data_IF_607628968862
#
_entry.id   IF_607628968862
#
_cell.length_a   1.000
_cell.length_b   1.000
_cell.length_c   1.000
_cell.angle_alpha   90.00
_cell.angle_beta   90.00
_cell.angle_gamma   90.00
#
_symmetry.space_group_name_H-M   'P 1'
#
loop_
_entity.id
_entity.type
_entity.pdbx_description
1 polymer ?
#
# COMPACT_ATOMS: atom_id res chain seq x y z
N UNK A 1 16.14 5.35 -5.17
CA UNK A 1 14.87 4.57 -4.87
C UNK A 1 15.47 3.20 -4.46
N UNK A 2 14.48 2.74 -3.80
CA UNK A 2 14.81 1.94 -3.71
C UNK A 2 13.64 0.57 -4.35
N UNK A 3 13.88 -0.74 -4.80
CA UNK A 3 13.33 -2.18 -5.48
C UNK A 3 13.15 -3.12 -4.35
N UNK A 4 12.24 -3.50 -4.48
CA UNK A 4 11.51 -4.89 -3.95
C UNK A 4 11.77 -6.09 -5.23
N UNK A 5 12.43 -7.34 -4.39
CA UNK A 5 12.13 -8.24 -5.33
C UNK A 5 11.24 -9.20 -4.83
N UNK A 6 9.81 -9.52 -5.84
CA UNK A 6 8.93 -10.19 -5.10
C UNK A 6 9.24 -11.67 -5.68
N UNK A 7 10.31 -12.50 -5.10
CA UNK A 7 10.78 -13.77 -5.25
C UNK A 7 10.58 -14.43 -4.21
N UNK A 8 9.40 -16.06 -4.85
CA UNK A 8 9.38 -16.80 -3.67
C UNK A 8 10.51 -17.90 -3.07
N UNK A 9 11.62 -17.65 -3.49
CA UNK A 9 13.09 -18.26 -2.88
C UNK A 9 14.20 -17.29 -2.38
N UNK A 10 13.26 -16.09 -2.28
CA UNK A 10 14.26 -15.16 -1.62
C UNK A 10 13.48 -13.72 -1.50
N UNK A 11 14.16 -12.79 -1.02
CA UNK A 11 13.96 -11.79 -1.16
C UNK A 11 15.45 -10.54 -0.92
N UNK A 12 15.19 -9.75 -1.41
CA UNK A 12 16.39 -8.46 -1.45
C UNK A 12 15.85 -7.19 -1.86
N UNK A 13 16.38 -6.01 -1.34
CA UNK A 13 16.58 -4.56 -0.98
C UNK A 13 17.37 -3.84 -2.26
N UNK A 14 17.19 -3.47 -3.47
CA UNK A 14 18.50 -2.82 -4.74
C UNK A 14 18.12 -1.40 -4.03
N UNK A 15 19.15 -0.69 -3.91
CA UNK A 15 19.14 1.14 -4.20
C UNK A 15 19.73 1.70 -5.94
N UNK A 16 18.68 2.14 -5.85
CA UNK A 16 19.10 2.56 -7.68
C UNK A 16 19.29 4.04 -7.34
N UNK A 17 19.85 4.81 -8.47
CA UNK A 17 20.19 6.33 -8.25
C UNK A 17 19.66 6.47 -9.75
N UNK A 18 19.08 7.53 -10.26
CA UNK A 18 18.35 7.99 -11.78
C UNK A 18 19.44 8.83 -11.74
N UNK A 19 19.60 8.40 -13.04
CA UNK A 19 20.74 9.22 -14.13
C UNK A 19 20.07 9.65 -15.16
N UNK A 20 19.58 10.59 -15.39
CA UNK A 20 18.73 10.85 -17.02
C UNK A 20 17.60 9.97 -16.52
N UNK A 21 17.82 9.18 -17.88
CA UNK A 21 16.16 7.91 -17.23
C UNK A 21 16.54 6.84 -17.11
N UNK A 22 18.01 6.76 -16.47
CA UNK A 22 18.68 5.33 -16.83
C UNK A 22 19.11 4.99 -14.85
N UNK A 23 18.84 3.51 -14.58
CA UNK A 23 18.43 3.43 -12.99
C UNK A 23 19.98 2.96 -12.68
N UNK A 24 20.49 3.44 -12.12
CA UNK A 24 22.06 2.58 -12.17
C UNK A 24 21.99 1.80 -10.36
N UNK A 25 22.01 0.71 -10.27
CA UNK A 25 22.70 0.02 -9.14
C UNK A 25 23.45 0.13 -8.01
N UNK A 26 23.26 1.20 -6.82
CA UNK A 26 24.35 1.61 -6.14
C UNK A 26 24.67 0.72 -4.88
N UNK A 27 23.66 -0.15 -4.53
CA UNK A 27 24.01 -1.18 -3.34
C UNK A 27 22.29 -2.07 -3.26
N UNK A 28 23.13 -3.22 -2.51
CA UNK A 28 21.79 -4.48 -2.76
C UNK A 28 21.94 -4.90 -1.20
N UNK A 29 20.88 -5.66 -0.52
CA UNK A 29 20.81 -6.47 0.40
C UNK A 29 20.09 -7.60 0.21
N UNK A 30 20.97 -8.86 0.75
CA UNK A 30 19.88 -9.66 0.48
C UNK A 30 19.25 -9.77 2.47
N UNK A 31 17.95 -10.46 2.16
CA UNK A 31 16.80 -10.52 3.65
C UNK A 31 16.93 -12.37 4.06
N UNK A 32 18.02 -13.18 4.56
CA UNK A 32 18.24 -14.48 3.74
C UNK A 32 17.09 -14.95 4.53
N UNK A 33 16.26 -14.82 4.93
CA UNK A 33 15.12 -15.47 5.70
C UNK A 33 13.63 -15.06 4.98
N UNK A 34 13.95 -13.92 4.03
CA UNK A 34 12.34 -13.31 3.37
C UNK A 34 12.06 -13.99 2.15
N UNK A 35 10.60 -14.16 2.00
CA UNK A 35 10.65 -14.86 0.72
C UNK A 35 9.21 -13.70 0.24
N UNK A 36 9.13 -13.58 -0.98
CA UNK A 36 7.91 -12.71 -1.55
C UNK A 36 8.06 -10.99 -1.07
N UNK A 37 9.16 -10.16 -0.98
CA UNK A 37 9.10 -8.92 -0.67
C UNK A 37 8.23 -7.92 -1.37
N UNK A 38 6.64 -8.01 -0.76
CA UNK A 38 5.68 -7.34 -1.68
C UNK A 38 5.56 -5.55 -1.42
N UNK A 39 6.20 -5.13 -0.35
CA UNK A 39 6.23 -4.01 -0.32
C UNK A 39 7.18 -3.24 0.95
N UNK A 40 7.71 -2.20 0.28
CA UNK A 40 8.78 -1.21 1.12
C UNK A 40 8.35 0.22 1.46
N UNK A 41 8.76 0.79 2.65
CA UNK A 41 8.43 1.79 3.11
C UNK A 41 9.65 2.71 3.74
N UNK A 42 9.77 3.81 3.15
CA UNK A 42 11.48 4.81 3.56
C UNK A 42 10.38 5.80 4.64
N UNK A 43 11.49 5.75 5.82
CA UNK A 43 11.05 6.19 7.00
C UNK A 43 12.29 6.68 7.49
N UNK A 44 12.82 8.47 6.97
CA UNK A 44 13.64 8.85 7.43
C UNK A 44 14.98 7.86 6.88
N UNK A 45 16.21 7.68 7.83
CA UNK A 45 17.16 6.76 7.34
C UNK A 45 17.07 4.99 6.75
N UNK A 46 16.26 4.61 7.48
CA UNK A 46 15.34 3.03 7.59
C UNK A 46 14.48 2.93 6.68
N UNK A 47 14.40 2.00 5.63
CA UNK A 47 13.96 1.23 4.77
C UNK A 47 13.36 -0.12 5.42
N UNK A 48 11.88 0.36 5.68
CA UNK A 48 11.04 -1.09 5.99
C UNK A 48 10.62 -1.90 4.82
N UNK A 49 10.51 -3.00 5.18
CA UNK A 49 9.81 -4.19 4.68
C UNK A 49 8.97 -5.54 4.95
N UNK A 50 7.95 -6.14 3.96
CA UNK A 50 6.95 -6.74 4.36
C UNK A 50 7.28 -8.22 3.05
N UNK A 51 7.49 -9.42 4.06
CA UNK A 51 8.14 -10.39 2.93
C UNK A 51 6.12 -11.19 3.33
N UNK A 52 5.30 -11.77 2.45
CA UNK A 52 4.07 -12.22 2.33
C UNK A 52 4.44 -13.59 2.02
N UNK A 53 4.96 -14.43 1.96
CA UNK A 53 4.69 -15.83 1.96
C UNK A 53 4.89 -16.27 3.40
N UNK A 54 5.98 -15.78 4.02
CA UNK A 54 6.72 -15.80 5.45
C UNK A 54 6.16 -14.93 6.76
N UNK A 55 5.48 -14.36 6.29
CA UNK A 55 4.81 -13.07 7.40
C UNK A 55 6.24 -12.27 8.22
N UNK A 56 7.63 -12.37 7.43
CA UNK A 56 8.35 -11.92 7.78
C UNK A 56 8.62 -9.69 7.43
N UNK A 57 8.79 -9.15 8.61
CA UNK A 57 8.73 -7.47 8.51
C UNK A 57 10.25 -7.60 8.92
N UNK A 58 11.03 -6.38 8.28
CA UNK A 58 12.10 -5.82 8.63
C UNK A 58 12.42 -4.61 8.38
N UNK A 59 13.54 -4.24 8.87
CA UNK A 59 14.17 -2.82 8.96
C UNK A 59 15.59 -2.76 8.29
N UNK A 60 15.64 -2.26 7.53
CA UNK A 60 17.40 -1.85 7.14
C UNK A 60 18.02 -0.92 7.25
N UNK A 61 19.05 -0.50 7.18
CA UNK A 61 19.68 1.09 6.76
C UNK A 61 19.69 1.43 5.45
N UNK A 62 19.30 2.72 5.04
CA UNK A 62 18.78 3.35 3.86
C UNK A 62 20.40 3.17 2.83
N UNK A 63 21.70 3.04 3.59
CA UNK A 63 23.00 2.34 2.92
C UNK A 63 22.76 0.72 2.23
N UNK A 64 21.90 0.37 2.80
CA UNK A 64 21.45 -1.39 2.63
C UNK A 64 22.69 -2.18 2.97
N UNK A 65 23.50 -1.79 4.22
CA UNK A 65 24.57 -2.32 4.93
C UNK A 65 23.97 -3.15 5.83
N UNK A 66 23.32 -3.00 6.40
CA UNK A 66 22.44 -4.13 7.67
C UNK A 66 20.91 -4.31 7.57
N UNK A 67 20.42 -5.04 8.15
CA UNK A 67 19.12 -5.37 9.17
C UNK A 67 19.49 -4.50 10.47
N UNK A 68 18.13 -3.87 10.57
CA UNK A 68 18.54 -2.85 12.02
C UNK A 68 17.39 -3.83 12.64
N UNK A 69 16.41 -4.20 11.96
CA UNK A 69 14.98 -4.70 13.09
C UNK A 69 14.46 -6.44 12.44
N UNK A 70 13.66 -6.75 12.69
CA UNK A 70 12.99 -7.76 12.59
C UNK A 70 11.71 -8.50 13.33
N UNK A 71 10.49 -8.58 13.04
CA UNK A 71 9.28 -9.34 13.49
C UNK A 71 8.35 -9.85 12.22
N UNK A 72 8.59 -11.83 12.95
CA UNK A 72 7.94 -12.44 12.46
C UNK A 72 6.93 -13.40 13.05
N UNK A 73 5.63 -12.67 12.97
CA UNK A 73 4.80 -13.62 13.98
C UNK A 73 3.47 -14.69 12.74
N UNK A 74 4.18 -16.07 13.37
CA UNK A 74 3.51 -17.09 12.98
C UNK A 74 2.34 -17.31 12.36
N UNK A 75 2.23 -17.79 10.75
CA UNK A 75 1.31 -17.99 9.88
C UNK A 75 0.92 -16.15 9.50
N UNK A 76 1.74 -15.33 9.46
CA UNK A 76 1.29 -13.97 9.07
C UNK A 76 1.34 -14.25 7.50
N UNK A 77 0.87 -13.28 6.77
CA UNK A 77 1.06 -13.09 5.37
C UNK A 77 1.31 -11.68 5.46
N UNK A 78 2.49 -11.08 5.54
CA UNK A 78 2.93 -9.33 5.30
C UNK A 78 2.99 -8.92 4.24
N UNK A 79 1.65 -8.34 4.59
CA UNK A 79 1.73 -7.04 3.31
C UNK A 79 1.86 -5.60 2.86
N UNK A 80 1.82 -4.75 4.91
CA UNK A 80 2.37 -3.61 4.66
C UNK A 80 3.01 -2.98 5.35
N UNK A 81 3.43 -2.16 5.34
CA UNK A 81 4.41 -1.20 6.54
C UNK A 81 3.95 -0.17 6.25
N UNK A 82 3.80 1.10 7.23
CA UNK A 82 3.75 2.41 7.45
C UNK A 82 3.78 2.96 8.49
N UNK A 83 4.43 4.11 9.06
CA UNK A 83 4.76 4.93 10.06
C UNK A 83 3.03 6.15 9.69
N UNK A 84 2.31 6.31 10.80
CA UNK A 84 1.38 7.27 11.33
C UNK A 84 1.72 7.86 12.62
N UNK A 85 2.56 9.44 12.54
CA UNK A 85 2.71 9.94 13.72
C UNK A 85 4.35 9.32 14.32
N UNK A 86 3.87 9.20 15.65
CA UNK A 86 5.49 8.35 16.41
C UNK A 86 4.76 6.34 16.45
N UNK A 87 3.95 6.28 15.56
CA UNK A 87 3.76 4.61 15.35
C UNK A 87 4.01 4.10 14.30
N UNK A 88 4.44 2.73 14.17
CA UNK A 88 4.98 2.17 13.19
C UNK A 88 3.18 0.85 12.76
N UNK A 89 3.01 0.52 11.74
CA UNK A 89 1.46 -0.10 11.69
C UNK A 89 2.01 -1.06 10.53
N UNK A 90 1.66 -2.17 10.90
CA UNK A 90 1.95 -3.86 9.94
C UNK A 90 0.77 -4.31 9.82
N UNK A 91 0.25 -4.23 8.69
CA UNK A 91 -0.88 -5.22 8.21
C UNK A 91 -0.79 -6.74 7.74
N UNK A 92 -0.74 -7.49 8.58
CA UNK A 92 -1.20 -8.92 8.71
C UNK A 92 -2.29 -9.49 8.18
N UNK A 93 -2.47 -9.63 6.71
CA UNK A 93 -3.25 -10.17 5.66
C UNK A 93 -4.05 -11.63 6.39
N UNK A 94 -3.05 -12.51 6.53
CA UNK A 94 -3.33 -13.77 6.45
C UNK A 94 -4.14 -14.22 7.80
N UNK A 95 -3.22 -13.49 8.86
CA UNK A 95 -4.20 -13.42 10.56
C UNK A 95 -5.06 -12.21 11.13
N UNK A 96 -5.45 -11.68 9.69
CA UNK A 96 -6.60 -10.75 9.53
C UNK A 96 -6.18 -9.80 11.21
N UNK A 97 -4.97 -9.07 11.31
CA UNK A 97 -4.53 -8.19 12.75
C UNK A 97 -3.87 -7.04 11.55
N UNK A 98 -3.59 -5.35 12.64
CA UNK A 98 -2.74 -4.93 12.48
C UNK A 98 -1.56 -5.12 14.11
N UNK A 99 -0.36 -4.68 13.30
CA UNK A 99 0.28 -4.81 14.75
C UNK A 99 0.57 -3.38 14.24
N UNK A 100 1.27 -2.76 15.93
CA UNK A 100 1.48 -1.15 16.14
C UNK A 100 2.43 -1.03 16.93
N UNK A 101 3.61 -0.42 16.69
CA UNK A 101 4.94 -0.36 17.56
C UNK A 101 5.27 1.03 17.74
N UNK A 102 5.88 1.14 18.93
CA UNK A 102 5.85 2.75 18.84
C UNK A 102 7.59 2.91 18.04
N UNK A 103 7.89 3.73 17.46
CA UNK A 103 8.80 4.72 17.08
C UNK A 103 9.64 5.42 17.80
N UNK A 104 10.93 5.40 17.66
CA UNK A 104 12.22 6.05 18.69
C UNK A 104 13.20 5.97 17.49
N UNK A 105 13.88 7.40 17.20
CA UNK A 105 14.27 7.33 15.95
C UNK A 105 14.53 6.33 14.67
N UNK A 106 12.92 6.57 14.02
CA UNK A 106 12.59 5.54 12.89
C UNK A 106 12.69 4.32 13.51
N UNK A 107 12.87 3.58 14.55
CA UNK A 107 12.86 2.34 14.75
C UNK A 107 12.06 1.70 15.73
N UNK A 108 11.12 0.52 15.72
CA UNK A 108 10.46 0.41 16.66
C UNK A 108 10.65 0.15 17.43
N UNK A 109 10.33 0.20 19.09
CA UNK A 109 10.98 0.04 20.43
C UNK A 109 9.50 -0.24 21.20
N UNK A 110 9.93 -0.90 22.37
CA UNK A 110 8.96 -1.43 23.46
C UNK A 110 8.44 -2.56 22.86
N UNK A 111 7.30 -2.97 23.21
CA UNK A 111 6.65 -4.14 22.57
C UNK A 111 5.20 -4.10 21.78
N UNK A 112 5.05 -5.30 20.91
CA UNK A 112 4.33 -5.07 19.59
C UNK A 112 3.08 -5.17 20.60
N UNK A 113 1.95 -4.27 19.91
CA UNK A 113 1.03 -4.27 20.21
C UNK A 113 -0.26 -4.93 19.14
N UNK A 114 -0.69 -5.80 19.11
CA UNK A 114 -1.54 -6.62 18.64
C UNK A 114 -3.07 -5.75 18.36
N UNK A 115 -3.66 -5.42 17.40
CA UNK A 115 -4.59 -5.04 16.87
C UNK A 115 -5.63 -5.68 16.27
N UNK A 116 -6.50 -6.69 16.77
CA UNK A 116 -6.94 -7.56 16.19
C UNK A 116 -8.49 -7.46 15.12
N UNK A 117 -8.68 -7.54 13.92
CA UNK A 117 -9.80 -7.30 12.85
C UNK A 117 -10.04 -8.45 12.71
N UNK A 118 -11.91 -7.96 11.77
CA UNK A 118 -12.73 -8.95 11.66
C UNK A 118 -11.97 -10.22 10.93
N UNK A 119 -12.14 -11.82 11.76
CA UNK A 119 -11.94 -12.70 11.19
C UNK A 119 -11.95 -12.94 9.50
N UNK A 120 -11.05 -13.15 8.94
CA UNK A 120 -10.89 -13.14 7.12
C UNK A 120 -11.02 -12.11 6.77
N UNK A 121 -10.95 -10.93 7.14
CA UNK A 121 -11.00 -9.31 6.44
C UNK A 121 -9.62 -9.36 5.77
N UNK A 122 -8.91 -9.86 6.00
CA UNK A 122 -7.22 -9.42 5.52
C UNK A 122 -7.07 -7.73 5.24
N UNK A 123 -6.67 -7.28 5.84
CA UNK A 123 -5.90 -6.46 6.17
C UNK A 123 -5.30 -6.27 5.15
N UNK A 124 -4.91 -5.33 4.57
CA UNK A 124 -3.99 -5.32 3.19
C UNK A 124 -3.02 -3.66 2.89
N UNK A 125 -3.57 -2.60 3.35
CA UNK A 125 -2.86 -1.75 2.90
C UNK A 125 -3.84 -1.02 4.34
N UNK A 126 -2.78 0.15 5.14
CA UNK A 126 -2.88 1.17 6.13
C UNK A 126 -2.48 2.65 5.13
N UNK A 127 -3.11 3.42 5.92
CA UNK A 127 -2.66 4.90 5.23
C UNK A 127 -3.07 5.91 6.41
N UNK A 128 -2.21 6.84 6.39
CA UNK A 128 -2.64 7.84 7.44
C UNK A 128 -4.03 8.74 6.80
N UNK A 129 -4.82 8.83 7.32
CA UNK A 129 -6.01 9.74 7.22
C UNK A 129 -6.14 11.10 7.87
N UNK A 130 -5.19 11.36 8.53
CA UNK A 130 -5.21 12.53 9.12
C UNK A 130 -6.23 12.23 10.91
N UNK A 131 -5.81 13.63 11.76
CA UNK A 131 -6.85 13.80 13.06
C UNK A 131 -6.57 12.49 13.73
N UNK A 132 -5.69 11.40 13.95
CA UNK A 132 -5.51 10.52 14.60
C UNK A 132 -6.14 9.10 14.17
N UNK A 133 -6.31 9.13 13.04
CA UNK A 133 -7.14 7.86 12.16
C UNK A 133 -6.31 7.53 11.19
N UNK A 134 -7.22 6.43 11.25
CA UNK A 134 -6.15 5.40 9.59
C UNK A 134 -7.43 4.70 8.63
N UNK A 135 -7.05 5.11 7.52
CA UNK A 135 -7.44 4.56 6.24
C UNK A 135 -7.21 3.15 5.50
N UNK A 136 -8.05 1.61 6.26
CA UNK A 136 -7.64 0.24 5.72
C UNK A 136 -7.92 -0.18 4.74
N UNK A 137 -7.48 -0.63 4.07
CA UNK A 137 -8.34 -1.45 2.73
C UNK A 137 -8.19 -3.08 2.98
N UNK A 138 -9.01 -3.68 3.12
CA UNK A 138 -9.01 -5.08 3.60
C UNK A 138 -9.82 -6.27 2.24
N UNK A 139 -8.86 -6.70 1.96
CA UNK A 139 -8.38 -7.62 0.30
C UNK A 139 -10.01 -8.96 0.84
N UNK A 140 -9.91 -9.46 1.72
CA UNK A 140 -10.59 -10.60 1.74
C UNK A 140 -11.91 -10.27 2.24
N UNK A 141 -12.22 -9.38 2.64
CA UNK A 141 -14.02 -9.49 2.95
C UNK A 141 -14.84 -7.73 1.90
N UNK A 142 -13.57 -6.93 1.13
CA UNK A 142 -13.94 -6.26 0.25
C UNK A 142 -14.57 -4.74 0.69
N UNK A 143 -13.73 -4.66 1.95
CA UNK A 143 -14.12 -3.69 2.87
C UNK A 143 -12.52 -2.64 2.68
N UNK A 144 -13.40 -1.19 2.70
CA UNK A 144 -12.79 0.09 3.77
C UNK A 144 -12.93 0.26 4.90
N UNK A 145 -12.02 0.61 6.02
CA UNK A 145 -12.47 0.67 7.05
C UNK A 145 -11.61 1.88 7.40
N UNK A 146 -12.25 2.77 8.59
CA UNK A 146 -11.66 3.56 8.76
C UNK A 146 -11.40 3.16 10.73
N UNK A 147 -9.72 3.23 10.61
CA UNK A 147 -9.43 2.73 12.32
C UNK A 147 -9.06 4.00 13.22
N UNK A 148 -8.80 3.93 14.36
CA UNK A 148 -8.25 4.70 15.09
C UNK A 148 -6.86 4.22 15.94
N UNK A 149 -6.13 5.01 16.53
CA UNK A 149 -4.76 3.91 16.32
C UNK A 149 -4.41 3.30 17.26
N UNK A 150 -5.67 2.71 18.12
CA UNK A 150 -6.00 1.61 18.69
C UNK A 150 -6.44 0.29 18.26
N UNK A 151 -6.87 0.68 16.35
CA UNK A 151 -7.24 -0.22 16.05
C UNK A 151 -8.53 -0.87 15.97
N UNK A 152 -9.68 0.05 16.76
CA UNK A 152 -10.90 0.00 16.55
C UNK A 152 -11.32 0.60 15.67
N UNK A 153 -12.84 -0.02 14.69
CA UNK A 153 -13.07 0.35 13.31
C UNK A 153 -14.15 1.20 14.01
N UNK A 154 -13.72 3.02 13.64
CA UNK A 154 -14.98 4.00 13.62
C UNK A 154 -15.94 3.90 12.66
N UNK A 155 -15.72 3.58 11.04
CA UNK A 155 -16.35 3.28 10.17
C UNK A 155 -16.05 2.04 8.64
N UNK A 156 -16.73 1.87 8.27
CA UNK A 156 -16.84 0.72 7.51
C UNK A 156 -17.76 1.06 5.62
N UNK A 157 -17.07 1.06 4.63
CA UNK A 157 -17.88 1.53 3.44
C UNK A 157 -17.29 -0.13 2.73
N UNK A 158 -18.17 -0.81 1.64
CA UNK A 158 -17.45 -1.21 0.48
C UNK A 158 -16.65 -0.46 -0.14
N UNK A 159 -15.37 -1.35 -0.76
CA UNK A 159 -14.48 -0.58 -1.25
C UNK A 159 -14.64 -0.74 -3.07
N UNK A 160 -16.00 -1.52 -3.52
CA UNK A 160 -16.61 -1.11 -4.83
C UNK A 160 -18.03 -1.42 -4.78
N UNK A 161 -18.79 -0.99 -6.03
CA UNK A 161 -19.79 -0.83 -6.07
C UNK A 161 -20.29 -2.50 -6.25
N UNK A 162 -18.94 -3.30 -6.23
CA UNK A 162 -19.09 -4.85 -7.45
C UNK A 162 -18.89 -5.23 -5.76
N UNK A 163 -19.85 -6.23 -5.53
CA UNK A 163 -18.96 -6.86 -4.13
C UNK A 163 -18.74 -8.36 -4.39
N UNK A 164 -18.33 -8.62 -3.13
CA UNK A 164 -17.41 -10.37 -3.21
C UNK A 164 -18.38 -11.59 -3.89
N UNK A 165 -18.10 -12.28 -4.08
CA UNK A 165 -16.52 -13.01 -4.22
C UNK A 165 -16.22 -12.51 -5.42
N UNK A 166 -16.44 -11.16 -6.03
CA UNK A 166 -16.20 -10.32 -7.67
C UNK A 166 -15.38 -9.67 -7.13
N UNK A 167 -15.01 -9.06 -5.89
CA UNK A 167 -13.80 -7.53 -6.08
C UNK A 167 -13.05 -8.17 -4.72
N UNK A 168 -11.65 -8.05 -5.13
CA UNK A 168 -10.87 -7.53 -4.23
C UNK A 168 -9.85 -6.59 -4.18
N UNK A 169 -10.10 -5.35 -3.25
CA UNK A 169 -9.57 -4.37 -2.95
C UNK A 169 -8.05 -4.67 -3.02
N UNK A 170 -6.91 -4.15 -4.24
CA UNK A 170 -5.65 -3.98 -4.04
C UNK A 170 -5.15 -2.70 -3.20
N UNK A 171 -4.21 -1.64 -4.36
CA UNK A 171 -3.70 -0.80 -3.61
C UNK A 171 -5.06 0.87 -3.20
N UNK A 172 -4.49 1.09 -2.76
CA UNK A 172 -4.96 2.64 -2.43
C UNK A 172 -4.17 4.02 -2.31
N UNK A 173 -4.34 5.20 -2.25
CA UNK A 173 -3.31 6.45 -2.12
C UNK A 173 -4.38 7.49 -2.37
N UNK A 174 -3.75 8.72 -1.68
CA UNK A 174 -4.65 9.84 -1.06
C UNK A 174 -3.94 10.95 -2.11
N UNK A 175 -5.06 11.91 -2.98
CA UNK A 175 -4.48 12.90 -3.47
C UNK A 175 -4.39 13.80 -2.75
N UNK A 176 -3.91 15.18 -3.07
CA UNK A 176 -3.29 16.41 -2.42
C UNK A 176 -4.80 17.02 -1.58
N UNK A 177 -5.77 17.17 -2.25
CA UNK A 177 -6.79 17.59 -1.85
C UNK A 177 -7.52 16.45 -0.98
N UNK A 178 -7.26 15.39 -0.58
CA UNK A 178 -8.29 14.67 0.22
C UNK A 178 -8.63 13.34 -0.02
N UNK A 179 -8.59 13.64 -1.85
CA UNK A 179 -10.00 12.50 -2.56
C UNK A 179 -8.73 11.15 -2.22
N UNK A 180 -9.20 9.89 -1.57
CA UNK A 180 -8.84 8.88 -1.22
C UNK A 180 -9.50 7.79 -2.56
N UNK A 181 -8.42 7.17 -3.21
CA UNK A 181 -8.63 6.31 -4.63
C UNK A 181 -8.40 4.89 -4.06
N UNK A 182 -9.21 3.84 -4.20
CA UNK A 182 -8.68 2.40 -4.56
C UNK A 182 -8.69 1.56 -5.30
N UNK A 183 -8.57 0.93 -5.66
CA UNK A 183 -7.99 -0.09 -6.79
C UNK A 183 -8.90 -1.13 -6.89
N UNK A 184 -9.72 -1.47 -7.59
CA UNK A 184 -10.53 -3.20 -7.27
C UNK A 184 -10.39 -4.41 -8.38
N UNK A 185 -9.81 -5.18 -8.22
CA UNK A 185 -9.54 -6.10 -8.63
C UNK A 185 -10.45 -7.20 -9.20
N UNK A 186 -10.46 -7.63 -10.22
CA UNK A 186 -12.19 -8.89 -10.56
C UNK A 186 -12.44 -7.68 -10.80
N UNK A 187 -13.56 -6.75 -10.74
CA UNK A 187 -14.18 -5.35 -11.41
C UNK A 187 -13.41 -4.49 -12.23
N UNK A 188 -12.30 -4.85 -12.15
CA UNK A 188 -11.26 -3.63 -12.75
C UNK A 188 -11.71 -2.23 -13.07
N UNK A 189 -11.89 -1.74 -11.80
CA UNK A 189 -12.16 -0.91 -10.97
C UNK A 189 -11.26 0.04 -10.49
N UNK A 190 -11.45 1.25 -10.57
CA UNK A 190 -11.21 2.27 -9.29
C UNK A 190 -12.17 3.12 -8.55
N UNK A 191 -12.48 3.08 -7.64
CA UNK A 191 -13.34 4.30 -7.05
C UNK A 191 -12.72 4.74 -6.28
N UNK A 192 -13.56 6.38 -6.06
CA UNK A 192 -12.78 7.29 -5.46
C UNK A 192 -13.93 7.83 -4.21
N UNK A 193 -13.32 8.36 -2.92
CA UNK A 193 -14.02 8.73 -1.95
C UNK A 193 -13.62 9.75 -1.31
N UNK A 194 -14.60 10.59 -0.58
CA UNK A 194 -14.09 12.20 -0.02
C UNK A 194 -13.66 11.86 1.41
N UNK A 195 -13.01 12.14 1.53
CA UNK A 195 -12.51 12.19 3.27
C UNK A 195 -13.21 12.69 3.95
N UNK A 196 -13.82 12.92 5.01
CA UNK A 196 -14.84 13.83 5.69
C UNK A 196 -14.75 12.89 7.35
N UNK A 197 -13.73 12.93 8.07
CA UNK A 197 -13.56 12.34 9.35
C UNK A 197 -14.44 12.62 9.96
N UNK A 198 -15.15 10.69 10.40
CA UNK A 198 -14.46 9.56 10.46
C UNK A 198 -15.20 8.90 9.45
N UNK A 199 -15.87 9.85 8.21
CA UNK A 199 -16.77 8.91 7.14
C UNK A 199 -15.67 8.83 5.76
N UNK A 200 -16.35 8.00 4.94
CA UNK A 200 -15.75 8.37 3.79
C UNK A 200 -17.23 8.38 2.52
N UNK A 201 -17.33 9.50 2.23
CA UNK A 201 -18.44 9.50 0.90
C UNK A 201 -17.95 9.13 -0.44
N UNK A 202 -18.82 8.10 -0.90
CA UNK A 202 -18.90 7.21 -2.33
C UNK A 202 -18.97 8.48 -3.48
N UNK A 203 -17.75 8.83 -4.25
CA UNK A 203 -17.73 9.96 -4.97
C UNK A 203 -18.28 9.41 -6.45
N UNK A 204 -17.03 7.92 -7.03
CA UNK A 204 -17.80 7.92 -8.12
C UNK A 204 -16.71 6.14 -8.05
N UNK A 205 -17.30 5.06 -8.77
CA UNK A 205 -16.37 3.64 -9.47
C UNK A 205 -16.62 3.91 -11.01
N UNK A 206 -15.07 3.38 -11.96
CA UNK A 206 -15.01 4.14 -13.20
C UNK A 206 -14.24 2.79 -13.54
N UNK A 207 -14.13 2.45 -15.06
CA UNK A 207 -13.19 1.12 -15.38
C UNK A 207 -11.59 1.31 -15.68
N UNK A 208 -10.97 0.00 -15.15
CA UNK A 208 -9.67 0.32 -15.39
C UNK A 208 -9.38 -0.78 -16.29
N UNK A 209 -7.71 -0.52 -16.76
CA UNK A 209 -6.96 -1.78 -16.94
C UNK A 209 -7.04 -3.71 -15.98
N UNK A 210 -6.89 -4.78 -16.59
CA UNK A 210 -6.94 -5.77 -15.60
C UNK A 210 -6.31 -5.72 -15.01
N UNK A 211 -6.63 -6.08 -13.32
CA UNK A 211 -5.38 -6.15 -12.44
C UNK A 211 -4.68 -5.12 -11.68
N UNK A 212 -5.88 -4.18 -11.56
CA UNK A 212 -5.03 -2.93 -10.66
C UNK A 212 -4.36 -2.98 -9.17
N UNK A 213 -3.50 -3.15 -9.53
CA UNK A 213 -2.26 -3.65 -8.28
C UNK A 213 -2.50 -2.60 -7.14
N UNK A 214 -1.80 -1.56 -7.62
CA UNK A 214 -1.30 -0.42 -7.24
C UNK A 214 -1.23 0.67 -7.97
N UNK A 215 -1.85 1.76 -6.68
CA UNK A 215 -2.12 3.29 -7.60
C UNK A 215 -1.29 4.46 -6.75
N UNK A 216 -0.79 5.40 -7.73
CA UNK A 216 0.00 6.28 -6.82
C UNK A 216 -0.83 7.57 -7.54
N UNK A 217 -1.14 8.87 -6.43
CA UNK A 217 -1.68 10.11 -7.08
C UNK A 217 -0.64 10.63 -6.70
N UNK A 218 -0.65 11.42 -8.27
CA UNK A 218 0.78 12.49 -8.64
C UNK A 218 0.67 13.55 -7.85
N UNK A 219 1.98 14.04 -7.29
CA UNK A 219 2.04 15.16 -6.46
C UNK A 219 2.07 16.73 -6.68
N UNK A 220 1.04 17.50 -5.96
CA UNK A 220 0.59 18.53 -6.66
C UNK A 220 0.06 18.99 -7.95
N UNK A 221 -0.74 17.60 -8.31
CA UNK A 221 -1.42 17.74 -9.46
C UNK A 221 -3.33 16.97 -9.09
N UNK A 222 -3.88 16.58 -9.94
CA UNK A 222 -5.01 15.90 -10.02
C UNK A 222 -4.88 14.75 -11.22
N UNK A 223 -3.72 14.32 -11.31
CA UNK A 223 -3.74 13.00 -11.74
C UNK A 223 -3.16 11.86 -11.02
N UNK A 224 -3.37 10.59 -11.61
CA UNK A 224 -3.91 9.42 -10.95
C UNK A 224 -3.17 8.55 -11.74
N UNK A 225 -2.29 7.74 -11.22
CA UNK A 225 -1.39 6.63 -12.43
C UNK A 225 -1.84 5.04 -11.26
N UNK A 226 -2.36 4.14 -12.51
CA UNK A 226 -2.87 3.23 -12.13
C UNK A 226 -2.50 1.76 -12.89
N UNK A 227 -1.77 0.87 -11.71
CA UNK A 227 -0.73 -0.34 -12.51
C UNK A 227 -1.70 -1.46 -12.40
N UNK A 228 -1.85 -1.76 -13.76
CA UNK A 228 -2.82 -2.93 -14.12
C UNK A 228 -1.67 -4.08 -14.27
N UNK A 229 -1.63 -5.07 -13.46
CA UNK A 229 -0.69 -5.85 -13.50
C UNK A 229 -0.64 -6.83 -14.87
N UNK A 230 -1.72 -7.66 -14.58
CA UNK A 230 -2.25 -9.05 -16.03
C UNK A 230 -2.17 -8.03 -17.03
N UNK A 231 -2.86 -7.13 -17.51
CA UNK A 231 -2.80 -6.18 -18.41
C UNK A 231 -1.40 -5.95 -19.01
N UNK A 232 -0.43 -5.46 -18.10
CA UNK A 232 0.93 -5.20 -18.56
C UNK A 232 1.22 -3.97 -18.90
N UNK A 233 -0.10 -2.75 -18.31
CA UNK A 233 0.18 -1.46 -18.35
C UNK A 233 0.04 -0.61 -17.17
N UNK A 234 0.50 0.48 -17.48
CA UNK A 234 -0.30 1.93 -16.54
C UNK A 234 -1.06 2.94 -16.67
N UNK A 235 -2.00 2.69 -16.26
CA UNK A 235 -2.63 4.18 -17.33
C UNK A 235 -2.42 5.18 -16.33
N UNK A 236 -3.02 6.00 -17.02
CA UNK A 236 -2.64 7.79 -16.09
C UNK A 236 -4.27 8.51 -16.29
N UNK A 237 -4.65 8.47 -15.13
CA UNK A 237 -6.12 9.61 -14.83
C UNK A 237 -6.37 11.05 -14.99
N UNK A 238 -6.57 11.89 -15.59
CA UNK A 238 -7.16 13.09 -15.07
C UNK A 238 -8.08 13.17 -14.01
N UNK A 239 -8.21 13.43 -12.61
CA UNK A 239 -9.13 13.40 -11.82
C UNK A 239 -9.68 15.00 -11.42
N UNK A 240 -9.31 15.51 -12.25
CA UNK A 240 -10.31 17.06 -12.00
C UNK A 240 -11.68 17.32 -12.42
N UNK A 241 -12.21 16.31 -13.22
CA UNK A 241 -13.58 16.30 -13.29
C UNK A 241 -14.80 15.99 -12.21
N UNK A 242 -13.32 15.34 -10.81
CA UNK A 242 -14.19 15.17 -9.51
C UNK A 242 -15.22 16.16 -8.78
N UNK A 243 -15.89 16.19 -8.22
CA UNK A 243 -16.73 14.83 -8.14
C UNK A 243 -17.89 14.77 -9.19
N UNK A 244 -17.81 15.67 -10.04
CA UNK A 244 -19.10 15.74 -11.16
C UNK A 244 -19.41 14.62 -12.00
N UNK A 245 -18.01 13.74 -12.60
CA UNK A 245 -17.92 13.16 -14.03
C UNK A 245 -16.62 12.16 -13.17
N UNK A 246 -16.76 10.67 -13.68
CA UNK A 246 -15.55 9.90 -13.44
C UNK A 246 -14.20 10.84 -13.91
N UNK A 247 -12.86 9.96 -13.99
CA UNK A 247 -11.64 10.54 -14.72
C UNK A 247 -11.72 10.00 -16.15
N UNK A 248 -10.75 11.11 -16.67
CA UNK A 248 -10.78 10.21 -17.88
C UNK A 248 -8.95 10.21 -18.44
N UNK A 249 -9.34 8.55 -18.80
CA UNK A 249 -7.51 8.32 -19.24
C UNK A 249 -7.31 9.00 -19.77
N UNK A 250 -6.10 9.73 -19.80
CA UNK A 250 -5.24 10.91 -20.50
C UNK A 250 -4.01 10.38 -21.27
N UNK A 251 -3.22 8.93 -21.10
CA UNK A 251 -2.50 8.60 -21.58
C UNK A 251 -2.31 6.76 -20.56
N UNK A 252 -1.60 6.34 -22.05
CA UNK A 252 -1.45 4.52 -20.82
C UNK A 252 0.16 4.25 -21.44
N UNK A 253 1.14 3.49 -20.92
CA UNK A 253 2.42 2.60 -21.00
C UNK A 253 2.32 1.63 -20.67
N UNK A 254 2.42 0.39 -21.77
CA UNK A 254 2.90 -0.92 -21.85
C UNK A 254 3.76 -1.36 -21.10
N UNK A 255 4.20 -1.75 -19.33
CA UNK A 255 4.88 -2.42 -18.91
C UNK A 255 4.80 -3.80 -18.50
N UNK A 256 5.06 -4.99 -19.07
CA UNK A 256 4.85 -5.91 -18.70
C UNK A 256 4.66 -6.31 -17.23
N UNK A 257 3.32 -6.71 -16.37
CA UNK A 257 3.88 -7.22 -14.99
C UNK A 257 3.81 -5.77 -14.14
N UNK A 258 3.52 -4.53 -14.61
CA UNK A 258 3.23 -3.55 -13.90
C UNK A 258 2.44 -3.67 -12.48
N UNK A 259 3.27 -3.66 -11.44
CA UNK A 259 2.61 -3.73 -10.02
C UNK A 259 2.59 -2.79 -9.28
N UNK A 260 3.38 -1.72 -9.82
CA UNK A 260 3.53 -0.24 -8.98
C UNK A 260 3.76 0.65 -9.48
N UNK A 261 3.35 1.71 -9.39
CA UNK A 261 3.92 3.28 -9.37
C UNK A 261 4.49 4.36 -8.77
N UNK A 262 5.32 4.72 -8.98
CA UNK A 262 6.27 5.75 -8.23
C UNK A 262 6.44 7.06 -8.89
N UNK A 263 5.95 8.35 -8.37
CA UNK A 263 6.72 9.40 -9.16
C UNK A 263 8.03 9.94 -7.99
N UNK A 264 8.42 10.56 -8.94
CA UNK A 264 10.11 11.29 -8.12
C UNK A 264 9.79 12.93 -8.05
N UNK A 265 10.23 13.46 -7.19
CA UNK A 265 10.72 14.50 -6.70
C UNK A 265 11.13 15.24 -7.43
#
# INVERSE_FOLDING_TARGET
IYAASERGDGADVTAYVLDGTTLRETARIEIPTGRALCHLYACGDVIYGSCFENGLYFAVDSALTRILWQFQPAGANAHWVQSVGHALFLADLGNSRLYRLALENNLPTGSVKTLPQPTGSGPRQVLDAGDGMLDCVYELDGHMRVLNHDGCTVSTVPASTVPKPRSWPGGACAAADGTLFVSNRGPNTISAWQRSSPVRHFLCEWPTGDWPRALCAVPGTLYLLAACQREGAVHCYDCSPLPHRAPTETASLALPGASCALVLD
#
